data_IF_515502990079
#
_entry.id   IF_515502990079
#
_cell.length_a   1.000
_cell.length_b   1.000
_cell.length_c   1.000
_cell.angle_alpha   90.00
_cell.angle_beta   90.00
_cell.angle_gamma   90.00
#
_symmetry.space_group_name_H-M   'P 1'
#
loop_
_entity.id
_entity.type
_entity.pdbx_description
1 polymer ?
#
# COMPACT_ATOMS: atom_id res chain seq x y z
N UNK A 1 -16.57 0.37 -10.56
CA UNK A 1 -15.49 0.31 -10.88
C UNK A 1 -14.89 1.67 -9.57
N UNK A 2 -13.73 1.26 -8.59
CA UNK A 2 -13.37 2.12 -7.60
C UNK A 2 -11.88 2.83 -8.73
N UNK A 3 -12.03 4.05 -8.77
CA UNK A 3 -10.88 4.72 -9.55
C UNK A 3 -9.72 4.31 -8.67
N UNK A 4 -8.70 4.30 -9.48
CA UNK A 4 -7.23 3.73 -8.99
C UNK A 4 -6.37 4.36 -8.41
N UNK A 5 -6.64 5.41 -9.32
CA UNK A 5 -5.59 7.25 -8.78
C UNK A 5 -6.43 7.75 -7.71
N UNK A 6 -7.82 8.21 -7.72
CA UNK A 6 -8.47 8.33 -6.41
C UNK A 6 -7.99 7.66 -4.79
N UNK A 7 -8.05 6.54 -5.27
CA UNK A 7 -7.68 5.10 -3.91
C UNK A 7 -6.11 5.53 -3.56
N UNK A 8 -5.63 5.46 -4.98
CA UNK A 8 -3.88 5.47 -4.50
C UNK A 8 -3.23 6.97 -4.02
N UNK A 9 -4.06 7.97 -4.77
CA UNK A 9 -3.60 8.63 -3.91
C UNK A 9 -4.24 9.25 -2.13
N UNK A 10 -5.44 8.72 -2.17
CA UNK A 10 -5.77 8.57 -0.91
C UNK A 10 -4.93 7.42 -0.11
N UNK A 11 -3.94 6.64 -0.29
CA UNK A 11 -3.31 5.90 0.46
C UNK A 11 -1.77 6.59 0.83
N UNK A 12 -1.61 7.02 -0.51
CA UNK A 12 -0.07 8.20 -0.51
C UNK A 12 -0.64 9.12 0.62
N UNK A 13 -1.63 9.49 1.18
CA UNK A 13 -2.00 10.70 1.82
C UNK A 13 -1.74 10.31 3.03
N UNK A 14 -2.27 9.22 3.26
CA UNK A 14 -1.98 8.50 4.68
C UNK A 14 -0.92 7.93 4.86
N UNK A 15 -0.28 7.43 4.15
CA UNK A 15 1.26 7.56 4.42
C UNK A 15 2.09 8.19 4.42
N UNK A 16 1.87 9.47 4.03
CA UNK A 16 2.80 10.70 4.17
C UNK A 16 1.89 11.44 5.99
N UNK A 17 1.75 11.48 6.12
CA UNK A 17 0.40 11.46 7.66
C UNK A 17 0.93 10.61 8.58
N UNK A 18 1.89 8.99 8.11
CA UNK A 18 2.08 7.77 9.05
C UNK A 18 3.54 8.30 9.14
N UNK A 19 4.48 9.23 8.00
CA UNK A 19 5.41 9.14 7.86
C UNK A 19 6.20 10.43 8.61
N UNK A 20 4.78 11.60 8.85
CA UNK A 20 4.78 12.76 9.55
C UNK A 20 5.35 12.24 11.29
N UNK A 21 4.41 11.48 11.63
CA UNK A 21 4.22 10.77 13.15
C UNK A 21 5.13 10.22 13.33
N UNK A 22 5.92 9.43 12.47
CA UNK A 22 6.64 8.45 12.61
C UNK A 22 8.10 8.45 11.34
N UNK A 23 9.09 9.52 11.37
CA UNK A 23 10.07 9.71 10.37
C UNK A 23 11.09 9.03 10.27
N UNK A 24 11.32 7.96 11.25
CA UNK A 24 12.66 7.24 10.96
C UNK A 24 11.77 5.36 10.67
N UNK A 25 10.43 5.78 10.19
CA UNK A 25 9.91 4.05 10.24
C UNK A 25 10.49 4.23 8.33
N UNK A 26 11.35 2.98 8.39
CA UNK A 26 11.86 2.86 6.93
C UNK A 26 11.09 2.13 6.08
N UNK A 27 9.89 0.98 6.89
CA UNK A 27 9.05 0.55 5.94
C UNK A 27 7.98 1.07 5.51
N UNK A 28 7.74 2.48 6.53
CA UNK A 28 6.11 3.34 5.67
C UNK A 28 6.67 4.00 4.77
N UNK A 29 8.07 5.11 4.64
CA UNK A 29 8.97 5.22 3.36
C UNK A 29 9.03 4.13 2.15
N UNK A 30 9.33 3.22 2.32
CA UNK A 30 9.38 2.03 1.75
C UNK A 30 7.89 1.68 0.59
N UNK A 31 7.50 1.66 1.59
CA UNK A 31 5.69 1.62 0.89
C UNK A 31 5.40 2.57 0.21
N UNK A 32 5.39 3.71 0.91
CA UNK A 32 4.76 4.97 -0.02
C UNK A 32 5.81 5.19 -1.19
N UNK A 33 7.05 5.26 -1.50
CA UNK A 33 8.01 4.92 -2.37
C UNK A 33 7.39 3.80 -3.91
N UNK A 34 7.59 2.89 -2.86
CA UNK A 34 6.61 1.48 -4.19
C UNK A 34 5.28 1.77 -4.39
N UNK A 35 4.18 2.16 -4.07
CA UNK A 35 2.99 2.60 -3.82
C UNK A 35 3.17 3.82 -4.84
N UNK A 36 4.39 4.78 -4.81
CA UNK A 36 4.13 5.93 -5.69
C UNK A 36 4.81 5.67 -7.53
N UNK A 37 5.07 4.49 -7.09
CA UNK A 37 5.54 4.12 -8.54
C UNK A 37 4.60 2.87 -9.65
N UNK A 38 3.24 2.68 -8.96
CA UNK A 38 2.76 1.87 -9.36
C UNK A 38 2.04 2.57 -10.53
N UNK A 39 2.10 2.47 -11.68
CA UNK A 39 0.71 3.46 -12.75
C UNK A 39 -0.39 2.56 -13.28
N UNK A 40 -0.72 1.31 -12.50
CA UNK A 40 -1.78 0.78 -12.87
C UNK A 40 -2.07 -0.29 -11.67
N UNK A 41 -3.41 -1.18 -12.05
CA UNK A 41 -3.58 -2.04 -11.10
C UNK A 41 -2.89 -3.47 -11.71
N UNK A 42 -2.77 -3.31 -12.87
CA UNK A 42 -1.63 -4.60 -13.28
C UNK A 42 -0.03 -4.93 -12.90
N UNK A 43 0.02 -3.99 -12.12
CA UNK A 43 1.59 -3.36 -11.46
C UNK A 43 1.44 -4.19 -10.33
N UNK A 44 0.43 -4.43 -9.13
CA UNK A 44 0.53 -5.04 -8.27
C UNK A 44 0.67 -6.91 -8.33
N UNK A 45 1.14 -7.51 -7.67
CA UNK A 45 1.56 -8.41 -7.84
C UNK A 45 1.75 -9.34 -6.33
N UNK A 46 1.06 -8.41 -4.91
CA UNK A 46 1.32 -9.27 -3.61
C UNK A 46 2.71 -8.82 -2.96
N UNK A 47 3.87 -7.86 -3.41
CA UNK A 47 4.91 -7.78 -3.00
C UNK A 47 4.53 -6.56 -1.77
N UNK A 48 3.00 -5.47 -1.90
CA UNK A 48 2.73 -4.34 -0.59
C UNK A 48 2.52 -5.17 0.11
N UNK A 49 1.66 -7.03 0.49
CA UNK A 49 0.68 -7.09 1.59
C UNK A 49 1.60 -7.93 2.20
N UNK A 50 3.14 -8.51 1.25
CA UNK A 50 4.45 -9.21 1.62
C UNK A 50 4.76 -8.48 2.58
N UNK A 51 5.68 -7.34 2.57
CA UNK A 51 6.02 -6.03 3.01
C UNK A 51 5.41 -5.60 4.68
N UNK A 52 4.04 -5.49 4.57
CA UNK A 52 3.30 -5.20 5.27
C UNK A 52 3.08 -6.11 6.89
N UNK A 53 3.01 -8.00 6.09
CA UNK A 53 2.89 -8.64 7.24
C UNK A 53 4.29 -9.55 7.29
N UNK A 54 5.26 -9.21 6.53
CA UNK A 54 6.58 -9.61 6.98
C UNK A 54 6.95 -8.23 8.31
N UNK A 55 6.67 -7.18 8.43
CA UNK A 55 7.07 -6.51 9.17
C UNK A 55 6.40 -6.27 10.61
N UNK A 56 5.80 -7.19 10.97
CA UNK A 56 4.83 -7.52 12.13
C UNK A 56 4.44 -6.54 13.06
N UNK A 57 4.66 -5.50 13.04
CA UNK A 57 5.09 -3.67 13.48
C UNK A 57 3.75 -2.80 12.19
N UNK A 58 3.57 -3.43 12.03
CA UNK A 58 2.67 -2.20 10.55
C UNK A 58 1.27 -1.64 11.39
N UNK A 59 1.42 -1.61 12.43
CA UNK A 59 0.11 -0.47 12.76
C UNK A 59 -1.31 -0.43 12.80
N UNK A 60 -2.01 -1.22 12.84
CA UNK A 60 -2.92 -2.65 12.41
C UNK A 60 -3.75 -1.58 11.28
N UNK A 61 -3.81 -0.56 11.55
CA UNK A 61 -5.27 0.95 10.59
C UNK A 61 -4.17 0.56 9.29
N UNK A 62 -2.75 1.26 8.96
CA UNK A 62 -2.14 1.41 7.44
C UNK A 62 -1.67 0.28 7.27
N UNK A 63 -1.33 -1.04 7.67
CA UNK A 63 -1.25 -1.87 7.17
C UNK A 63 -2.57 -2.60 6.55
N UNK A 64 -3.49 -2.81 7.32
CA UNK A 64 -5.13 -3.21 6.76
C UNK A 64 -5.19 -2.46 5.14
N UNK A 65 -5.06 -0.74 5.61
CA UNK A 65 -4.98 -0.39 4.51
C UNK A 65 -4.26 -0.96 3.10
N UNK A 66 -3.16 -1.27 3.19
CA UNK A 66 -2.41 -1.51 2.24
C UNK A 66 -2.90 -2.58 1.42
N UNK A 67 -3.01 -3.84 2.35
CA UNK A 67 -3.54 -5.12 2.17
C UNK A 67 -4.78 -5.28 1.28
N UNK A 68 -5.49 -3.93 1.89
CA UNK A 68 -6.99 -3.81 1.49
C UNK A 68 -7.01 -3.33 -0.26
N UNK A 69 -5.70 -2.35 -0.09
CA UNK A 69 -5.70 -1.70 -1.39
C UNK A 69 -5.83 -2.60 -2.64
N UNK A 70 -4.16 -3.54 -2.64
CA UNK A 70 -3.73 -4.75 -2.68
C UNK A 70 -4.75 -5.37 -3.31
N UNK A 71 -5.58 -6.42 -2.87
CA UNK A 71 -6.63 -7.20 -3.20
C UNK A 71 -7.70 -6.59 -3.75
N UNK A 72 -7.67 -5.10 -3.33
CA UNK A 72 -9.19 -4.11 -4.38
C UNK A 72 -8.83 -4.67 -5.80
N UNK A 73 -7.90 -4.74 -6.17
CA UNK A 73 -7.04 -4.49 -7.87
C UNK A 73 -6.15 -5.29 -8.07
N UNK A 74 -5.78 -5.96 -7.53
CA UNK A 74 -5.38 -7.30 -7.91
C UNK A 74 -5.90 -8.10 -8.68
N UNK A 75 -5.60 -8.58 -10.08
CA UNK A 75 -6.57 -9.36 -10.88
C UNK A 75 -6.05 -10.17 -10.57
N UNK A 76 -7.07 -11.23 -9.47
CA UNK A 76 -6.72 -13.01 -9.38
C UNK A 76 -7.08 -13.70 -10.91
N UNK A 77 -6.03 -14.38 -11.10
CA UNK A 77 -6.21 -15.26 -12.47
C UNK A 77 -7.12 -16.31 -12.05
N UNK A 78 -8.10 -16.06 -12.95
CA UNK A 78 -9.41 -17.14 -13.18
C UNK A 78 -8.67 -18.77 -13.20
N UNK A 79 -8.29 -19.27 -12.46
CA UNK A 79 -7.84 -20.61 -13.11
C UNK A 79 -9.08 -21.48 -12.75
#
# INVERSE_FOLDING_TARGET
>A
MKDFEAVKANLLSELDMAIRQNPEDKIIITLRNIIRKINSPSALDGGLTRIVVDSLDFKLKVGERIVTFENSFLIKPMY
#
